data_IF_883248405953
#
_entry.id   IF_883248405953
#
_cell.length_a   1.000
_cell.length_b   1.000
_cell.length_c   1.000
_cell.angle_alpha   90.00
_cell.angle_beta   90.00
_cell.angle_gamma   90.00
#
_symmetry.space_group_name_H-M   'P 1'
#
loop_
_entity.id
_entity.type
_entity.pdbx_description
1 polymer ?
#
# COMPACT_ATOMS: atom_id res chain seq x y z
N UNK A 1 29.06 3.79 -14.21
CA UNK A 1 28.28 4.65 -13.21
C UNK A 1 28.96 3.43 -11.84
N UNK A 2 27.70 2.15 -11.62
CA UNK A 2 28.32 1.63 -10.71
C UNK A 2 29.82 0.44 -11.15
N UNK A 3 29.87 0.38 -12.29
CA UNK A 3 31.24 -0.48 -12.37
C UNK A 3 32.73 0.50 -12.19
N UNK A 4 31.98 1.54 -12.39
CA UNK A 4 33.56 2.56 -12.58
C UNK A 4 33.85 2.99 -11.04
N UNK A 5 32.49 2.88 -10.00
CA UNK A 5 33.24 2.66 -8.66
C UNK A 5 33.29 1.38 -8.38
N UNK A 6 32.80 0.08 -8.84
CA UNK A 6 33.61 -1.37 -8.29
C UNK A 6 34.67 -1.05 -8.56
N UNK A 7 35.37 0.25 -10.23
CA UNK A 7 36.59 -0.34 -10.14
C UNK A 7 37.82 0.43 -8.75
N UNK A 8 36.66 1.72 -8.44
CA UNK A 8 37.68 2.70 -7.48
C UNK A 8 37.53 2.33 -5.96
N UNK A 9 36.78 1.86 -5.83
CA UNK A 9 35.83 1.24 -4.16
C UNK A 9 35.15 -0.04 -3.95
N UNK A 10 35.70 -1.16 -4.68
CA UNK A 10 35.36 -2.38 -4.62
C UNK A 10 34.94 -2.70 -2.81
N UNK A 11 35.59 -2.29 -2.24
CA UNK A 11 34.47 -2.52 -0.69
C UNK A 11 33.58 -1.75 -0.35
N UNK A 12 32.91 -0.74 -1.01
CA UNK A 12 31.54 0.09 -1.22
C UNK A 12 30.93 -0.83 -1.85
N UNK A 13 31.24 -0.65 -2.99
CA UNK A 13 30.52 -1.90 -4.34
C UNK A 13 29.56 -2.98 -3.08
N UNK A 14 30.52 -3.68 -2.62
CA UNK A 14 30.21 -4.88 -1.40
C UNK A 14 29.49 -4.63 -0.36
N UNK A 15 29.50 -3.31 0.17
CA UNK A 15 28.89 -2.58 0.86
C UNK A 15 27.08 -2.64 0.64
N UNK A 16 27.16 -1.62 -0.41
CA UNK A 16 25.88 -1.24 -0.61
C UNK A 16 24.78 -2.66 -1.38
N UNK A 17 25.85 -3.96 -2.01
CA UNK A 17 25.13 -5.07 -2.72
C UNK A 17 24.57 -5.54 -1.34
N UNK A 18 25.31 -5.55 -0.49
CA UNK A 18 24.82 -6.36 0.90
C UNK A 18 23.90 -5.36 1.86
N UNK A 19 23.59 -4.04 1.55
CA UNK A 19 22.47 -3.36 2.19
C UNK A 19 21.15 -3.65 0.91
N UNK A 20 21.46 -3.72 -0.16
CA UNK A 20 20.45 -4.01 -1.35
C UNK A 20 19.96 -4.89 -1.09
N UNK A 21 20.70 -6.11 -0.61
CA UNK A 21 20.08 -7.34 -0.69
C UNK A 21 19.33 -7.95 1.20
N UNK A 22 19.44 -7.34 2.04
CA UNK A 22 19.16 -6.87 3.29
C UNK A 22 18.00 -6.46 3.45
N UNK A 23 17.63 -4.72 2.25
CA UNK A 23 16.39 -4.14 2.01
C UNK A 23 15.04 -5.04 1.41
N UNK A 24 15.93 -5.78 0.24
CA UNK A 24 14.79 -6.91 -0.07
C UNK A 24 14.28 -8.05 0.77
N UNK A 25 15.24 -8.47 1.26
CA UNK A 25 15.33 -9.45 2.46
C UNK A 25 13.62 -9.35 3.20
N UNK A 26 13.98 -7.80 4.07
CA UNK A 26 13.57 -7.21 4.97
C UNK A 26 11.80 -7.13 3.96
N UNK A 27 11.91 -6.49 2.84
CA UNK A 27 10.41 -6.24 2.45
C UNK A 27 9.67 -7.36 1.94
N UNK A 28 10.47 -8.34 1.48
CA UNK A 28 9.98 -9.55 0.70
C UNK A 28 9.18 -10.50 2.07
N UNK A 29 10.16 -9.95 3.76
CA UNK A 29 9.60 -11.47 5.00
C UNK A 29 8.32 -10.73 5.26
N UNK A 30 8.10 -9.41 5.32
CA UNK A 30 6.94 -8.70 5.17
C UNK A 30 5.80 -9.40 4.72
N UNK A 31 6.34 -9.08 3.22
CA UNK A 31 4.96 -9.85 2.24
C UNK A 31 4.77 -11.19 2.47
N UNK A 32 5.74 -12.05 2.89
CA UNK A 32 5.83 -13.48 3.05
C UNK A 32 4.62 -13.54 4.16
N UNK A 33 5.37 -13.05 4.91
CA UNK A 33 4.22 -13.36 6.59
C UNK A 33 2.63 -12.32 6.76
N UNK A 34 2.83 -11.68 5.95
CA UNK A 34 1.47 -10.98 5.19
C UNK A 34 0.28 -12.08 4.73
N UNK A 35 0.86 -12.60 3.42
CA UNK A 35 0.17 -13.23 2.67
C UNK A 35 -0.29 -14.96 3.21
N UNK A 36 1.17 -15.40 3.84
CA UNK A 36 0.85 -16.58 5.04
C UNK A 36 -0.64 -16.08 6.15
N UNK A 37 -0.25 -15.19 6.83
CA UNK A 37 -1.78 -14.75 7.55
C UNK A 37 -2.99 -14.32 6.58
N UNK A 38 -2.54 -14.28 5.57
CA UNK A 38 -4.13 -13.77 5.08
C UNK A 38 -4.94 -15.34 4.43
N UNK A 39 -3.84 -16.29 3.91
CA UNK A 39 -4.40 -17.68 3.65
C UNK A 39 -4.41 -18.64 4.65
N UNK A 40 -3.82 -18.35 5.88
CA UNK A 40 -4.27 -18.96 7.19
C UNK A 40 -5.36 -18.47 7.78
N UNK A 41 -5.48 -17.20 8.17
CA UNK A 41 -6.80 -16.68 8.96
C UNK A 41 -8.05 -16.45 8.31
N UNK A 42 -7.68 -15.09 6.90
CA UNK A 42 -9.03 -15.09 6.10
C UNK A 42 -9.24 -16.14 5.11
N UNK A 43 -8.64 -17.05 4.91
CA UNK A 43 -9.18 -18.52 3.80
C UNK A 43 -8.82 -19.41 4.93
N UNK A 44 -8.17 -20.38 5.30
CA UNK A 44 -8.02 -21.60 5.99
C UNK A 44 -8.73 -21.43 6.95
N UNK A 45 -8.66 -20.63 8.06
CA UNK A 45 -9.20 -20.71 9.45
C UNK A 45 -11.26 -20.44 9.29
N UNK A 46 -11.18 -19.71 8.74
CA UNK A 46 -12.63 -19.03 7.91
C UNK A 46 -13.66 -19.71 7.88
N UNK A 47 -13.24 -20.42 6.71
CA UNK A 47 -14.17 -21.42 5.53
C UNK A 47 -13.64 -23.29 5.38
N UNK A 48 -12.50 -22.61 6.09
CA UNK A 48 -12.35 -24.72 5.58
C UNK A 48 -11.98 -25.16 7.64
N UNK A 49 -11.30 -24.81 8.39
CA UNK A 49 -11.66 -24.86 9.62
C UNK A 49 -11.44 -24.10 10.64
N UNK A 50 -12.41 -23.63 11.46
CA UNK A 50 -12.49 -22.70 12.01
C UNK A 50 -12.31 -22.69 13.27
N UNK A 51 -12.21 -24.57 13.89
CA UNK A 51 -12.02 -24.85 14.95
C UNK A 51 -10.12 -25.26 14.88
N UNK A 52 -8.82 -24.70 13.75
CA UNK A 52 -8.46 -24.97 14.08
C UNK A 52 -7.24 -23.73 14.89
N UNK A 53 -6.44 -24.98 15.99
CA UNK A 53 -5.35 -24.39 16.64
C UNK A 53 -4.36 -23.64 16.56
N UNK A 54 -3.54 -22.76 17.24
CA UNK A 54 -2.34 -21.75 17.09
C UNK A 54 -1.53 -22.42 16.33
N UNK A 55 -1.25 -24.17 16.45
CA UNK A 55 -0.20 -24.95 15.90
C UNK A 55 -0.65 -25.26 14.20
N UNK A 56 -1.83 -25.41 14.33
CA UNK A 56 -2.40 -26.12 12.88
C UNK A 56 -2.41 -24.26 11.99
N UNK A 57 -3.06 -23.48 12.55
CA UNK A 57 -2.72 -22.06 11.92
C UNK A 57 -1.24 -21.44 11.35
N UNK A 58 -0.23 -22.30 12.68
CA UNK A 58 1.07 -22.03 12.12
C UNK A 58 1.52 -22.52 10.99
N UNK A 59 1.21 -23.99 10.95
CA UNK A 59 1.75 -24.65 9.93
C UNK A 59 1.05 -24.62 8.86
N UNK A 60 0.12 -24.25 8.90
CA UNK A 60 -1.07 -23.95 7.40
C UNK A 60 -0.40 -22.67 6.65
N UNK A 61 0.38 -21.68 7.72
CA UNK A 61 0.52 -20.20 7.24
C UNK A 61 2.07 -20.43 6.87
N UNK A 62 2.86 -21.25 6.97
CA UNK A 62 4.11 -21.89 6.51
C UNK A 62 4.19 -22.39 5.29
N UNK A 63 2.71 -23.60 5.19
CA UNK A 63 2.65 -24.03 4.00
C UNK A 63 2.17 -22.91 2.94
N UNK A 64 1.43 -21.89 3.09
CA UNK A 64 0.96 -21.48 2.17
C UNK A 64 2.10 -20.13 1.98
N UNK A 65 3.12 -19.49 2.58
CA UNK A 65 4.15 -19.26 2.50
C UNK A 65 5.54 -19.52 1.25
N UNK A 66 5.40 -21.45 2.00
CA UNK A 66 6.33 -21.94 0.51
C UNK A 66 5.81 -21.84 -1.25
N UNK A 67 4.23 -21.73 -0.65
CA UNK A 67 3.62 -22.62 -2.16
C UNK A 67 3.76 -20.76 -2.88
N UNK A 68 3.66 -19.83 -2.20
CA UNK A 68 3.45 -18.64 -2.84
C UNK A 68 4.65 -18.09 -3.32
N UNK A 69 5.86 -18.67 -2.66
CA UNK A 69 7.27 -18.25 -2.99
C UNK A 69 7.80 -18.82 -4.61
N UNK A 70 7.27 -20.62 -4.36
CA UNK A 70 7.43 -21.11 -5.35
C UNK A 70 6.53 -20.99 -6.39
N UNK A 71 6.02 -20.49 -6.43
CA UNK A 71 5.20 -19.84 -7.63
C UNK A 71 5.75 -18.51 -7.77
N UNK A 72 5.95 -17.54 -6.92
CA UNK A 72 6.47 -16.55 -7.56
C UNK A 72 8.15 -16.78 -8.15
N UNK A 73 8.65 -18.09 -8.06
CA UNK A 73 10.04 -18.23 -8.14
C UNK A 73 9.37 -18.78 -9.44
N UNK A 74 8.86 -19.37 -9.68
CA UNK A 74 8.65 -20.19 -11.30
C UNK A 74 8.15 -18.68 -12.26
N UNK A 75 7.30 -17.93 -11.44
CA UNK A 75 6.97 -16.80 -12.71
C UNK A 75 8.34 -16.25 -13.03
N UNK A 76 8.81 -15.71 -11.83
CA UNK A 76 10.21 -15.19 -12.25
C UNK A 76 11.50 -15.59 -13.13
N UNK A 77 11.06 -17.43 -13.00
CA UNK A 77 12.09 -17.58 -13.94
C UNK A 77 11.46 -17.90 -15.50
N UNK A 78 9.97 -18.11 -15.62
CA UNK A 78 9.86 -18.77 -16.78
C UNK A 78 9.21 -17.58 -17.85
N UNK A 79 8.95 -16.71 -16.82
CA UNK A 79 7.61 -15.27 -17.44
C UNK A 79 8.35 -13.92 -16.94
N UNK A 80 9.01 -13.25 -17.71
CA UNK A 80 9.31 -11.43 -17.36
C UNK A 80 8.55 -11.00 -18.09
N UNK A 81 7.61 -10.94 -18.86
CA UNK A 81 6.26 -10.22 -19.32
C UNK A 81 5.41 -10.31 -18.61
N UNK A 82 4.84 -11.80 -18.19
CA UNK A 82 3.86 -11.84 -16.75
C UNK A 82 4.49 -10.76 -15.52
N UNK A 83 5.79 -10.91 -14.99
CA UNK A 83 6.70 -9.76 -14.12
C UNK A 83 5.82 -8.32 -14.23
N UNK A 84 6.39 -8.20 -15.53
CA UNK A 84 5.98 -6.57 -15.21
C UNK A 84 4.55 -6.51 -15.44
N UNK A 85 3.25 -7.13 -15.98
CA UNK A 85 2.30 -7.03 -16.08
C UNK A 85 1.69 -7.36 -14.48
N UNK A 86 1.99 -8.46 -13.76
CA UNK A 86 1.30 -8.31 -12.70
C UNK A 86 1.78 -7.65 -11.61
N UNK A 87 2.75 -7.05 -12.11
CA UNK A 87 3.48 -5.83 -11.13
C UNK A 87 2.83 -4.60 -11.19
N UNK A 88 2.25 -4.35 -12.05
CA UNK A 88 1.19 -3.32 -12.79
C UNK A 88 0.27 -3.17 -12.03
N UNK A 89 -0.16 -4.31 -12.40
CA UNK A 89 -1.42 -4.64 -11.64
C UNK A 89 -1.98 -4.99 -10.28
N UNK A 90 -0.99 -5.56 -9.61
CA UNK A 90 -0.75 -5.20 -8.00
C UNK A 90 -1.31 -4.40 -7.27
N UNK A 91 -0.35 -3.27 -8.05
CA UNK A 91 -0.28 -1.66 -7.54
C UNK A 91 -1.52 -1.27 -7.83
N UNK A 92 -2.08 -1.39 -9.34
CA UNK A 92 -3.66 -0.56 -9.52
C UNK A 92 -4.46 -1.19 -8.62
N UNK A 93 -4.97 -2.94 -8.35
CA UNK A 93 -5.54 -3.41 -7.09
C UNK A 93 -5.62 -2.59 -6.12
N UNK A 94 -3.88 -2.52 -5.07
CA UNK A 94 -4.04 -1.82 -3.84
C UNK A 94 -4.53 -0.82 -3.73
N UNK A 95 -4.69 0.15 -4.78
CA UNK A 95 -4.95 1.43 -4.56
C UNK A 95 -6.30 0.90 -4.98
N UNK A 96 -6.97 -0.05 -5.01
CA UNK A 96 -8.89 0.09 -4.71
C UNK A 96 -9.17 -0.60 -3.47
N UNK A 97 -7.88 -0.61 -2.47
CA UNK A 97 -8.23 -0.83 -0.98
C UNK A 97 -8.76 -0.05 -0.82
N UNK A 98 -8.18 1.48 -1.23
CA UNK A 98 -8.38 2.74 -0.39
C UNK A 98 -9.85 3.08 -0.03
N UNK A 99 -10.61 2.65 -0.61
CA UNK A 99 -12.29 3.01 -0.62
C UNK A 99 -12.57 1.60 0.81
N UNK A 100 -12.59 0.31 1.09
CA UNK A 100 -12.86 -0.15 2.16
C UNK A 100 -11.71 0.79 3.57
N UNK A 101 -10.61 1.23 2.92
CA UNK A 101 -9.84 1.46 4.25
C UNK A 101 -10.70 2.68 4.86
N UNK A 102 -10.91 3.73 3.61
CA UNK A 102 -11.42 5.06 3.80
C UNK A 102 -13.32 4.85 4.54
N UNK A 103 -13.98 3.53 4.50
CA UNK A 103 -14.98 3.24 5.14
C UNK A 103 -14.63 2.98 6.44
N UNK A 104 -13.93 2.18 6.77
CA UNK A 104 -13.65 1.45 8.14
C UNK A 104 -12.55 2.68 9.06
N UNK A 105 -11.94 3.52 8.69
CA UNK A 105 -11.05 4.09 9.57
C UNK A 105 -11.76 5.27 9.45
N UNK A 106 -12.66 6.24 8.46
CA UNK A 106 -12.89 7.78 8.60
C UNK A 106 -14.99 7.82 8.48
N UNK A 107 -15.29 7.14 7.60
CA UNK A 107 -16.88 7.42 6.89
C UNK A 107 -17.61 6.30 6.93
N UNK A 108 -18.45 6.37 8.04
CA UNK A 108 -19.15 5.47 8.76
C UNK A 108 -20.43 5.54 7.38
N UNK A 109 -20.49 6.00 6.41
CA UNK A 109 -21.48 6.46 5.31
C UNK A 109 -21.70 5.23 4.42
N UNK A 110 -20.27 4.45 4.28
CA UNK A 110 -20.05 3.68 3.33
C UNK A 110 -20.62 2.06 4.18
N UNK A 111 -22.16 1.28 3.03
CA UNK A 111 -22.39 0.23 3.21
C UNK A 111 -21.63 -1.05 2.64
N UNK A 112 -21.90 -1.98 3.06
CA UNK A 112 -21.29 -3.34 3.06
C UNK A 112 -21.56 -3.39 1.50
N UNK A 113 -22.79 -3.07 1.41
CA UNK A 113 -23.12 -3.51 -0.69
C UNK A 113 -21.93 -2.39 -1.24
N UNK A 114 -21.96 -1.39 -0.59
CA UNK A 114 -21.43 -0.16 -1.00
C UNK A 114 -19.72 -0.38 -1.77
N UNK A 115 -19.56 -0.40 -0.64
CA UNK A 115 -17.57 -0.90 -0.96
C UNK A 115 -17.17 -2.16 -1.60
N UNK A 116 -18.66 -3.70 -1.45
CA UNK A 116 -18.60 -4.48 -2.24
C UNK A 116 -18.36 -4.26 -3.82
N UNK A 117 -19.43 -3.90 -4.07
CA UNK A 117 -19.49 -3.52 -4.97
C UNK A 117 -18.90 -2.67 -5.81
N UNK A 118 -18.93 -1.58 -4.95
CA UNK A 118 -17.60 -0.32 -5.62
C UNK A 118 -16.35 -1.28 -5.80
N UNK A 119 -15.79 -1.93 -4.81
CA UNK A 119 -14.57 -3.08 -5.25
C UNK A 119 -14.43 -4.03 -6.12
N UNK A 120 -15.42 -4.26 -6.76
CA UNK A 120 -15.95 -4.98 -8.45
C UNK A 120 -15.69 -4.63 -8.99
N UNK A 121 -16.73 -3.34 -9.20
CA UNK A 121 -16.70 -2.12 -9.90
C UNK A 121 -15.15 -2.14 -10.60
N UNK A 122 -14.23 -1.31 -9.64
CA UNK A 122 -12.84 -0.90 -9.52
C UNK A 122 -11.81 -1.97 -10.18
N UNK A 123 -11.85 -2.91 -9.53
CA UNK A 123 -11.20 -4.04 -10.32
C UNK A 123 -11.36 -4.50 -11.59
N UNK A 124 -12.78 -4.46 -12.03
CA UNK A 124 -13.50 -4.36 -13.30
C UNK A 124 -12.66 -3.43 -14.54
N UNK A 125 -12.75 -2.37 -13.53
CA UNK A 125 -12.15 -1.23 -14.65
C UNK A 125 -10.98 -1.11 -14.65
N UNK A 126 -10.75 -1.48 -13.86
CA UNK A 126 -8.79 -1.86 -13.97
C UNK A 126 -8.23 -3.06 -14.95
N UNK A 127 -8.61 -3.70 -14.72
CA UNK A 127 -8.95 -5.11 -15.93
C UNK A 127 -8.96 -4.65 -17.65
N UNK A 128 -10.42 -3.81 -17.48
CA UNK A 128 -10.65 -3.25 -18.93
C UNK A 128 -9.39 -2.06 -19.31
N UNK A 129 -9.24 -1.62 -18.72
CA UNK A 129 -8.06 -0.34 -19.21
C UNK A 129 -6.66 -0.66 -19.15
N UNK A 130 -6.14 -1.83 -18.83
CA UNK A 130 -5.09 -2.11 -18.75
C UNK A 130 -4.55 -3.45 -20.11
N UNK A 131 -3.50 -4.18 -20.02
CA UNK A 131 -3.37 -4.41 -21.33
C UNK A 131 -4.29 -6.25 -21.34
N UNK A 132 -4.32 -6.19 -19.95
CA UNK A 132 -5.01 -7.92 -20.19
C UNK A 132 -6.49 -7.34 -20.96
N UNK A 133 -7.62 -6.54 -20.40
CA UNK A 133 -8.96 -6.27 -20.93
C UNK A 133 -9.00 -5.77 -22.19
N UNK A 134 -7.74 -5.36 -22.58
CA UNK A 134 -7.41 -4.99 -24.77
C UNK A 134 -6.89 -6.06 -24.95
N UNK A 135 -6.36 -7.23 -24.73
CA UNK A 135 -6.14 -8.51 -24.76
C UNK A 135 -7.30 -9.20 -24.97
N UNK A 136 -8.17 -9.36 -24.35
CA UNK A 136 -9.08 -10.18 -24.06
C UNK A 136 -10.45 -9.74 -24.43
N UNK A 137 -10.66 -8.43 -24.70
CA UNK A 137 -12.00 -7.63 -25.45
C UNK A 137 -11.47 -7.12 -27.23
N UNK A 138 -10.45 -7.13 -27.20
CA UNK A 138 -9.92 -6.82 -28.59
C UNK A 138 -10.88 -5.53 -28.95
N UNK A 139 -11.18 -5.46 -30.34
CA UNK A 139 -11.90 -4.10 -31.02
C UNK A 139 -12.97 -3.80 -30.27
N UNK A 140 -13.60 -4.87 -29.68
CA UNK A 140 -15.11 -4.75 -28.81
C UNK A 140 -15.06 -3.46 -28.05
N UNK A 141 -13.43 -3.68 -27.25
CA UNK A 141 -13.43 -2.20 -26.22
C UNK A 141 -13.21 -1.33 -27.34
N UNK A 142 -13.92 -0.07 -27.02
CA UNK A 142 -13.62 1.42 -27.46
C UNK A 142 -12.64 2.03 -27.82
N UNK A 143 -11.71 1.61 -26.45
CA UNK A 143 -10.44 2.39 -25.92
C UNK A 143 -9.31 1.80 -25.59
N UNK A 144 -8.04 2.14 -25.76
CA UNK A 144 -6.77 1.27 -25.50
C UNK A 144 -6.36 1.00 -23.95
N UNK A 145 -5.04 1.07 -23.97
CA UNK A 145 -4.47 0.69 -22.66
C UNK A 145 -4.65 2.22 -22.25
N UNK A 146 -4.80 2.26 -20.94
CA UNK A 146 -4.86 3.94 -20.39
C UNK A 146 -5.25 4.84 -21.15
N UNK A 147 -7.11 4.74 -21.24
CA UNK A 147 -8.20 5.99 -21.92
C UNK A 147 -7.72 7.49 -21.53
N UNK A 148 -7.57 7.98 -22.47
CA UNK A 148 -6.71 9.65 -22.21
C UNK A 148 -5.61 9.73 -21.30
N UNK A 149 -4.76 8.85 -21.50
CA UNK A 149 -3.43 8.51 -20.87
C UNK A 149 -3.60 8.14 -19.06
N UNK A 150 -4.26 8.34 -19.19
CA UNK A 150 -5.07 8.14 -17.21
C UNK A 150 -4.47 6.42 -17.17
N UNK A 151 -3.86 6.47 -16.02
CA UNK A 151 -3.32 5.58 -15.23
C UNK A 151 -4.66 4.04 -15.05
N UNK A 152 -4.61 2.87 -15.12
CA UNK A 152 -5.88 2.21 -15.20
C UNK A 152 -6.46 2.07 -13.93
N UNK A 153 -5.60 2.26 -12.74
CA UNK A 153 -5.76 2.79 -11.17
C UNK A 153 -6.69 3.81 -11.09
N UNK A 154 -6.94 4.61 -11.78
CA UNK A 154 -7.56 6.21 -11.95
C UNK A 154 -8.71 5.60 -12.06
N UNK A 155 -9.16 4.77 -13.28
CA UNK A 155 -10.71 4.15 -13.11
C UNK A 155 -10.68 3.65 -13.04
N UNK A 156 -10.27 2.55 -12.28
CA UNK A 156 -10.56 1.88 -11.19
C UNK A 156 -11.27 2.72 -10.39
N UNK A 157 -10.35 3.96 -9.40
CA UNK A 157 -10.91 4.24 -8.15
C UNK A 157 -11.92 4.66 -8.60
N UNK A 158 -12.44 5.72 -9.98
CA UNK A 158 -13.34 6.54 -10.08
C UNK A 158 -14.89 5.63 -10.27
N UNK A 159 -14.67 4.41 -10.95
CA UNK A 159 -15.53 3.18 -10.80
C UNK A 159 -15.74 2.93 -9.46
N UNK A 160 -15.07 2.55 -8.47
CA UNK A 160 -15.20 1.94 -7.45
C UNK A 160 -15.97 3.01 -6.46
N UNK A 161 -15.10 4.04 -6.20
CA UNK A 161 -15.84 5.63 -5.59
C UNK A 161 -17.40 6.13 -5.79
N UNK A 162 -17.49 5.94 -7.16
CA UNK A 162 -18.70 6.52 -7.50
C UNK A 162 -19.42 5.51 -7.50
N UNK A 163 -19.27 3.97 -7.49
CA UNK A 163 -20.01 2.85 -7.24
C UNK A 163 -20.47 2.99 -5.96
N UNK A 164 -19.80 3.11 -4.77
CA UNK A 164 -19.22 2.80 -3.61
C UNK A 164 -20.81 3.95 -2.69
N UNK A 165 -20.16 5.36 -3.60
CA UNK A 165 -20.92 6.35 -3.29
C UNK A 165 -22.47 6.20 -3.33
N UNK A 166 -22.88 5.61 -4.55
CA UNK A 166 -24.17 5.55 -5.38
C UNK A 166 -24.90 4.46 -4.54
N UNK A 167 -24.09 3.22 -4.32
CA UNK A 167 -24.75 2.18 -4.03
C UNK A 167 -24.74 2.24 -2.26
N UNK A 168 -24.34 2.90 -1.57
CA UNK A 168 -23.68 3.15 -0.21
C UNK A 168 -25.21 4.40 0.20
N UNK A 169 -25.72 5.40 -0.61
CA UNK A 169 -26.73 5.97 -0.75
C UNK A 169 -27.92 5.41 -0.69
N UNK A 170 -27.79 4.70 -1.26
CA UNK A 170 -29.13 3.80 -1.46
C UNK A 170 -29.70 2.81 -0.81
N UNK A 171 -28.27 1.94 -0.33
CA UNK A 171 -28.68 1.26 1.06
C UNK A 171 -28.46 1.49 2.08
N UNK A 172 -28.58 2.82 3.05
CA UNK A 172 -28.58 3.44 4.39
C UNK A 172 -29.62 2.24 4.59
N UNK A 173 -29.40 1.82 6.38
CA UNK A 173 -29.93 1.44 7.27
C UNK A 173 -29.68 2.19 8.98
N UNK A 174 -30.48 2.68 9.10
CA UNK A 174 -30.64 3.29 10.61
C UNK A 174 -29.54 2.15 11.88
N UNK A 175 -30.33 1.00 11.79
CA UNK A 175 -29.49 -0.20 12.45
C UNK A 175 -28.28 -0.14 12.39
N UNK A 176 -27.81 -0.56 10.76
CA UNK A 176 -26.04 -0.64 10.47
C UNK A 176 -25.74 0.75 10.81
N UNK A 177 -25.62 1.56 10.09
CA UNK A 177 -25.07 3.03 10.24
C UNK A 177 -24.88 2.80 11.98
N UNK A 178 -26.29 3.03 12.86
CA UNK A 178 -25.26 2.89 14.08
C UNK A 178 -24.49 2.04 14.45
N UNK A 179 -24.24 0.92 14.12
CA UNK A 179 -23.41 -0.41 14.27
C UNK A 179 -22.09 -0.09 14.03
N UNK A 180 -22.05 0.53 12.65
CA UNK A 180 -20.66 0.92 12.35
C UNK A 180 -20.44 2.39 12.97
N UNK A 181 -21.03 3.21 13.41
CA UNK A 181 -20.66 4.18 14.25
C UNK A 181 -20.01 4.39 16.05
N UNK A 182 -20.41 3.08 16.20
CA UNK A 182 -19.56 2.39 17.64
C UNK A 182 -18.67 1.91 17.17
N UNK A 183 -17.95 1.17 16.08
CA UNK A 183 -16.61 1.39 15.54
C UNK A 183 -15.87 2.48 15.16
N UNK A 184 -16.25 3.43 14.64
CA UNK A 184 -15.69 5.03 14.71
C UNK A 184 -15.91 5.61 16.12
N UNK A 185 -16.66 5.40 16.97
CA UNK A 185 -16.95 6.10 18.17
C UNK A 185 -15.22 5.64 19.24
N UNK A 186 -15.08 4.33 18.78
CA UNK A 186 -14.18 3.47 19.61
C UNK A 186 -12.92 3.81 19.06
N UNK A 187 -12.67 3.82 17.85
CA UNK A 187 -11.18 4.63 17.10
C UNK A 187 -10.93 5.82 17.41
N UNK A 188 -11.59 7.19 17.30
CA UNK A 188 -12.15 8.12 17.66
C UNK A 188 -11.60 8.52 19.76
N UNK A 189 -12.15 7.78 20.26
CA UNK A 189 -11.89 7.81 21.87
C UNK A 189 -10.44 7.54 21.56
N UNK A 190 -9.76 6.42 21.40
CA UNK A 190 -8.60 5.45 21.85
C UNK A 190 -7.39 5.70 20.40
N UNK A 191 -7.58 6.12 19.08
CA UNK A 191 -7.14 6.24 18.32
C UNK A 191 -6.38 8.16 17.97
N UNK A 192 -7.62 8.93 18.36
CA UNK A 192 -7.60 10.53 18.40
C UNK A 192 -5.93 11.13 19.20
N UNK A 193 -5.87 12.08 18.45
CA UNK A 193 -4.35 12.87 19.07
C UNK A 193 -5.04 13.85 20.21
N UNK A 194 -4.16 13.86 21.21
CA UNK A 194 -4.61 14.45 22.43
C UNK A 194 -4.70 16.13 22.01
N UNK A 195 -5.63 16.82 22.98
CA UNK A 195 -5.63 17.95 22.82
C UNK A 195 -4.77 18.91 22.04
N UNK A 196 -3.88 19.12 23.11
CA UNK A 196 -2.30 19.79 23.24
C UNK A 196 -1.23 19.66 21.79
N UNK A 197 -2.01 18.28 20.68
CA UNK A 197 -1.17 17.90 19.49
C UNK A 197 -2.02 18.55 18.84
N UNK A 198 -3.59 18.57 18.80
CA UNK A 198 -4.42 18.95 17.53
C UNK A 198 -4.24 20.00 16.93
N UNK A 199 -3.09 21.12 17.27
CA UNK A 199 -3.12 21.85 16.30
C UNK A 199 -1.54 21.61 15.34
N UNK A 200 -1.05 20.61 15.39
CA UNK A 200 -0.11 20.28 14.64
C UNK A 200 -0.88 19.52 13.49
N UNK A 201 -1.98 19.27 13.23
CA UNK A 201 -2.77 18.88 12.38
C UNK A 201 -2.77 19.51 10.91
N UNK A 202 -2.61 20.72 10.58
CA UNK A 202 -2.08 21.40 9.71
C UNK A 202 -0.50 21.55 9.22
N UNK A 203 0.26 21.58 10.37
CA UNK A 203 1.78 21.20 9.67
C UNK A 203 1.89 19.76 9.49
N UNK A 204 1.01 19.05 10.09
CA UNK A 204 1.32 17.46 9.19
C UNK A 204 1.05 17.28 8.10
N UNK A 205 -0.03 17.76 7.93
CA UNK A 205 -0.52 17.96 6.12
C UNK A 205 0.52 18.52 5.09
N UNK A 206 0.89 19.71 5.72
CA UNK A 206 1.88 20.45 4.85
C UNK A 206 3.30 19.65 4.65
N UNK A 207 3.35 18.87 5.71
CA UNK A 207 4.97 18.92 5.64
C UNK A 207 4.43 17.62 4.71
N UNK A 208 3.57 16.35 4.67
CA UNK A 208 3.06 15.12 3.70
C UNK A 208 2.92 15.88 2.53
N UNK A 209 2.03 16.71 1.95
CA UNK A 209 1.91 16.81 0.96
C UNK A 209 3.17 18.15 0.59
N UNK A 210 4.13 18.58 0.82
CA UNK A 210 5.44 19.26 0.90
C UNK A 210 6.22 17.89 0.13
N UNK A 211 6.35 17.12 0.94
CA UNK A 211 7.12 16.17 0.61
C UNK A 211 7.30 14.95 -0.41
N UNK A 212 5.55 14.89 -0.55
CA UNK A 212 4.29 14.29 -1.68
C UNK A 212 4.85 15.09 -3.23
N UNK A 213 4.97 16.28 -2.99
CA UNK A 213 5.03 16.66 -4.14
C UNK A 213 6.29 16.84 -4.47
N UNK A 214 7.14 17.38 -3.72
CA UNK A 214 9.20 17.93 -4.06
C UNK A 214 9.35 16.14 -4.37
N UNK A 215 9.32 15.35 -3.03
CA UNK A 215 10.53 13.97 -2.91
C UNK A 215 9.62 12.84 -4.24
N UNK A 216 8.44 12.78 -4.88
CA UNK A 216 8.01 11.47 -5.49
C UNK A 216 7.23 12.13 -6.77
N UNK A 217 6.81 13.59 -6.58
CA UNK A 217 5.81 13.90 -7.55
C UNK A 217 6.45 14.51 -8.12
N UNK A 218 5.35 15.78 -8.86
CA UNK A 218 5.95 16.58 -10.15
C UNK A 218 6.94 17.80 -9.92
N UNK A 219 7.31 17.91 -8.28
CA UNK A 219 8.11 19.03 -7.67
C UNK A 219 10.03 18.20 -8.09
N UNK A 220 9.73 17.23 -8.07
CA UNK A 220 11.09 16.29 -8.48
C UNK A 220 11.90 16.55 -9.69
N UNK A 221 11.39 17.26 -10.25
CA UNK A 221 11.76 17.34 -11.45
C UNK A 221 12.51 18.96 -11.26
N UNK A 222 12.08 19.09 -9.99
CA UNK A 222 13.81 20.31 -10.03
C UNK A 222 14.95 19.71 -9.37
N UNK A 223 14.67 18.41 -9.11
CA UNK A 223 16.37 18.28 -8.57
C UNK A 223 17.08 17.63 -9.59
N UNK A 224 16.63 17.55 -11.16
CA UNK A 224 17.32 17.17 -12.44
C UNK A 224 18.60 18.32 -12.58
N UNK A 225 18.50 19.24 -11.88
CA UNK A 225 19.22 20.39 -12.31
C UNK A 225 20.40 21.50 -11.36
N UNK A 226 19.15 21.38 -9.94
CA UNK A 226 19.22 22.12 -9.01
C UNK A 226 21.07 22.09 -8.27
N UNK A 227 21.54 20.84 -8.86
CA UNK A 227 22.59 20.62 -8.12
C UNK A 227 23.94 20.11 -9.18
N UNK A 228 23.81 20.49 -10.32
CA UNK A 228 24.21 20.55 -11.44
C UNK A 228 23.49 19.71 -12.88
N UNK A 229 24.14 20.71 -13.94
CA UNK A 229 23.57 20.25 -15.15
C UNK A 229 23.59 18.88 -15.58
N UNK A 230 22.87 17.56 -15.79
CA UNK A 230 23.07 16.46 -15.93
C UNK A 230 23.72 15.55 -17.15
N UNK A 231 23.82 16.78 -18.16
CA UNK A 231 25.14 16.47 -18.82
C UNK A 231 26.22 16.41 -19.04
N UNK A 232 26.80 17.43 -17.91
CA UNK A 232 27.69 18.57 -17.78
C UNK A 232 27.69 17.90 -16.21
N UNK A 233 29.24 16.81 -16.10
CA UNK A 233 29.95 16.64 -14.83
C UNK A 233 30.40 17.46 -14.05
N UNK A 234 31.43 18.69 -15.00
CA UNK A 234 32.06 19.68 -14.47
C UNK A 234 31.56 20.68 -13.25
N UNK A 235 29.89 20.49 -13.65
CA UNK A 235 28.77 20.96 -12.85
C UNK A 235 28.38 20.55 -11.54
N UNK A 236 28.65 19.43 -11.21
CA UNK A 236 28.22 18.52 -10.14
C UNK A 236 28.46 18.78 -9.08
N UNK A 237 27.51 19.49 -8.24
CA UNK A 237 28.22 20.27 -7.09
C UNK A 237 28.55 18.90 -5.74
N UNK A 238 28.38 18.11 -5.61
CA UNK A 238 28.20 16.90 -5.51
C UNK A 238 29.35 15.93 -5.43
N UNK A 239 29.60 15.65 -6.83
CA UNK A 239 30.66 14.84 -7.87
C UNK A 239 29.18 13.76 -8.36
N UNK A 240 27.89 13.78 -8.00
CA UNK A 240 27.00 12.98 -8.37
C UNK A 240 25.64 13.34 -8.97
N UNK A 241 25.20 13.10 -9.60
CA UNK A 241 24.27 13.60 -10.23
C UNK A 241 23.06 13.97 -9.35
N UNK A 242 22.78 15.31 -9.97
CA UNK A 242 21.63 16.31 -9.24
C UNK A 242 20.47 15.74 -8.66
N UNK A 243 19.99 14.80 -9.75
CA UNK A 243 18.80 13.90 -9.53
C UNK A 243 19.02 13.45 -8.08
N UNK A 244 19.97 12.31 -7.81
CA UNK A 244 20.65 11.58 -6.67
C UNK A 244 20.78 12.26 -5.53
N UNK A 245 21.36 13.38 -5.51
CA UNK A 245 21.65 14.35 -4.13
C UNK A 245 19.96 14.88 -3.92
N UNK A 246 19.50 14.98 -4.81
CA UNK A 246 17.63 15.34 -4.92
C UNK A 246 16.84 14.44 -3.86
N UNK A 247 17.36 13.37 -4.75
CA UNK A 247 16.44 11.81 -3.97
C UNK A 247 16.92 11.62 -2.22
N UNK A 248 18.16 11.42 -2.37
CA UNK A 248 18.98 11.50 -1.06
C UNK A 248 18.48 12.21 -0.33
N UNK A 249 18.23 13.71 -0.33
CA UNK A 249 17.73 14.48 0.73
C UNK A 249 16.21 14.42 0.99
N UNK A 250 15.50 14.36 0.09
CA UNK A 250 13.76 14.03 0.52
C UNK A 250 13.76 12.67 0.79
N UNK A 251 14.62 11.95 0.65
CA UNK A 251 14.41 10.31 1.58
C UNK A 251 14.99 10.64 2.86
N UNK A 252 15.81 11.28 3.21
CA UNK A 252 16.32 11.17 4.81
C UNK A 252 15.21 12.72 5.09
N UNK A 253 14.80 13.22 4.57
CA UNK A 253 13.20 14.14 5.02
C UNK A 253 12.30 13.30 5.18
N UNK A 254 11.94 12.78 4.10
CA UNK A 254 10.92 11.25 4.62
C UNK A 254 11.38 10.45 5.38
N UNK A 255 12.15 9.86 5.88
CA UNK A 255 12.46 9.19 7.21
C UNK A 255 12.13 10.59 8.59
N UNK A 256 12.06 11.48 8.02
CA UNK A 256 12.25 12.62 8.88
C UNK A 256 10.60 12.93 9.53
N UNK A 257 9.80 12.84 8.31
CA UNK A 257 8.43 13.12 8.26
C UNK A 257 7.76 12.15 8.56
N UNK A 258 8.32 10.76 8.48
CA UNK A 258 7.51 9.54 9.01
C UNK A 258 7.92 9.16 10.29
N UNK A 259 9.04 9.91 11.20
CA UNK A 259 9.04 9.73 12.59
C UNK A 259 8.17 11.13 13.23
N UNK A 260 8.17 12.16 12.62
CA UNK A 260 7.14 12.75 13.05
C UNK A 260 6.01 12.46 13.17
N UNK A 261 4.90 12.12 12.11
CA UNK A 261 3.96 11.33 12.37
C UNK A 261 4.00 10.32 12.94
N UNK A 262 4.32 9.07 13.40
CA UNK A 262 4.83 8.19 13.74
C UNK A 262 4.35 7.99 15.12
N UNK A 263 5.87 9.13 15.98
CA UNK A 263 6.03 9.07 17.25
C UNK A 263 5.47 10.33 17.90
N UNK A 264 5.55 11.69 16.78
CA UNK A 264 5.31 12.91 17.26
C UNK A 264 3.82 13.31 17.27
N UNK A 265 3.42 12.94 16.18
CA UNK A 265 1.99 12.28 16.19
C UNK A 265 0.89 11.23 16.50
N UNK A 266 1.90 10.43 17.01
CA UNK A 266 1.32 9.66 17.60
C UNK A 266 0.48 8.64 16.72
N UNK A 267 0.15 8.71 15.51
CA UNK A 267 -0.39 7.33 14.69
C UNK A 267 0.59 6.13 14.65
N UNK A 268 1.37 5.99 15.42
CA UNK A 268 2.13 4.30 15.56
C UNK A 268 2.29 4.00 16.46
N UNK A 269 1.59 4.68 17.74
CA UNK A 269 2.27 4.39 19.15
C UNK A 269 0.97 3.88 19.79
N UNK A 270 1.21 3.28 21.07
CA UNK A 270 0.37 2.36 21.85
C UNK A 270 -1.05 3.29 22.29
N UNK A 271 -2.04 3.32 22.34
CA UNK A 271 -3.08 4.10 22.98
C UNK A 271 -2.97 4.14 24.24
N UNK A 272 -3.25 5.13 25.04
CA UNK A 272 -3.01 5.58 26.60
C UNK A 272 -4.23 4.75 27.60
N UNK A 273 -5.00 4.60 27.01
CA UNK A 273 -6.59 4.03 27.08
C UNK A 273 -6.42 2.58 27.53
N UNK A 274 -6.03 1.69 27.89
CA UNK A 274 -5.84 0.32 28.32
C UNK A 274 -7.02 -0.41 27.39
N UNK A 275 -6.74 -1.17 26.26
CA UNK A 275 -7.77 -1.81 25.21
C UNK A 275 -7.85 -3.40 25.72
N UNK A 276 -8.98 -3.79 26.75
CA UNK A 276 -9.21 -5.17 27.21
C UNK A 276 -9.91 -5.88 26.03
N UNK A 277 -9.15 -6.93 25.87
CA UNK A 277 -9.57 -7.68 24.47
C UNK A 277 -10.96 -8.70 25.24
N UNK A 278 -11.69 -8.67 24.25
CA UNK A 278 -13.26 -9.27 25.04
C UNK A 278 -12.93 -10.53 24.86
N UNK A 279 -12.43 -11.21 23.68
CA UNK A 279 -11.86 -12.34 22.76
C UNK A 279 -10.38 -12.56 22.06
N UNK A 280 -9.54 -13.87 22.32
CA UNK A 280 -8.39 -14.15 22.02
C UNK A 280 -8.52 -14.42 20.51
N UNK A 281 -9.42 -14.76 19.84
CA UNK A 281 -9.78 -15.24 18.87
C UNK A 281 -10.78 -15.56 17.97
N UNK A 282 -10.96 -15.74 16.61
CA UNK A 282 -12.30 -15.64 15.79
C UNK A 282 -12.97 -16.95 16.37
N UNK A 283 -12.25 -17.92 17.15
CA UNK A 283 -12.98 -19.00 16.76
C UNK A 283 -13.62 -19.54 18.18
N UNK A 284 -13.08 -18.03 19.43
CA UNK A 284 -13.36 -18.41 21.08
C UNK A 284 -14.38 -18.15 21.29
N UNK A 285 -15.14 -16.88 20.31
CA UNK A 285 -17.12 -16.97 20.30
C UNK A 285 -17.71 -18.15 19.89
N UNK A 286 -16.98 -19.14 18.97
CA UNK A 286 -17.89 -20.47 18.35
C UNK A 286 -17.92 -21.84 20.00
N UNK A 287 -17.28 -21.42 20.96
CA UNK A 287 -16.61 -22.54 21.32
C UNK A 287 -17.81 -22.18 23.10
N UNK A 288 -18.51 -20.94 23.20
CA UNK A 288 -19.10 -20.28 24.35
C UNK A 288 -20.99 -21.17 24.13
#
# INVERSE_FOLDING_TARGET
YINTIGDAAPWFVGLLAVCALAAMQSTGAAYMSTAGGMLTRDLYKKYLNPKASHATQKLFGRLGVAFIVFSALLVATYSRDALVLLGGLAVAFGFQMWVPLMSVCYFPFFTRQGVTLGMAAGIVAVMLTESIGVKLFGDVLPWGRWPWTMHSAFWGMFFNLGTALIVSAMTQNASDRAHRQKYHDFLAQHAGLPASKQGLKPVAWAITLAWLFFGIGPGAVIGNDIFGSPNDYSTWTFGIPSIWAWQILFWALGVGMMWFLAYKMEMSTIPDKEIVALTDDIGDTQRA
#
